data_IF_546361256424
#
_entry.id   IF_546361256424
#
_cell.length_a   1.000
_cell.length_b   1.000
_cell.length_c   1.000
_cell.angle_alpha   90.00
_cell.angle_beta   90.00
_cell.angle_gamma   90.00
#
_symmetry.space_group_name_H-M   'P 1'
#
loop_
_entity.id
_entity.type
_entity.pdbx_description
1 polymer ?
#
# COMPACT_ATOMS: atom_id res chain seq x y z
N UNK A 1 -8.82 12.92 0.49
CA UNK A 1 -7.90 12.72 1.39
C UNK A 1 -6.44 13.01 1.10
N UNK A 2 -5.37 13.41 2.08
CA UNK A 2 -4.61 14.25 2.00
C UNK A 2 -3.18 13.48 2.14
N UNK A 3 -3.47 12.34 3.15
CA UNK A 3 -2.06 11.59 3.26
C UNK A 3 -2.67 10.33 4.20
N UNK A 4 -1.91 8.95 3.79
CA UNK A 4 -2.01 8.14 4.91
C UNK A 4 -1.00 7.61 5.27
N UNK A 5 0.13 7.50 6.10
CA UNK A 5 0.88 6.55 6.77
C UNK A 5 0.50 5.30 7.42
N UNK A 6 1.22 4.46 7.69
CA UNK A 6 1.51 2.93 8.41
C UNK A 6 2.75 2.83 8.89
N UNK A 7 2.99 2.11 9.64
CA UNK A 7 3.94 1.30 10.14
C UNK A 7 3.71 -0.42 10.37
N UNK A 8 4.55 -1.33 10.19
CA UNK A 8 4.25 -2.43 10.02
C UNK A 8 5.55 -3.43 10.52
N UNK A 9 5.41 -4.35 10.90
CA UNK A 9 6.55 -5.68 11.02
C UNK A 9 5.32 -7.14 11.24
N UNK A 10 6.42 -7.93 10.01
CA UNK A 10 6.13 -8.99 10.36
C UNK A 10 6.78 -10.13 9.64
N UNK A 11 6.88 -11.62 10.18
CA UNK A 11 7.66 -11.96 9.93
C UNK A 11 7.06 -12.94 8.39
N UNK A 12 8.09 -13.03 7.09
CA UNK A 12 7.35 -13.81 6.20
C UNK A 12 8.21 -14.68 5.84
N UNK A 13 6.95 -15.64 5.64
CA UNK A 13 7.87 -17.65 5.46
C UNK A 13 7.21 -18.26 4.01
N UNK A 14 6.14 -17.62 3.60
CA UNK A 14 5.78 -18.05 2.11
C UNK A 14 5.04 -16.89 1.34
N UNK A 15 5.21 -17.72 0.02
CA UNK A 15 4.79 -16.49 -1.48
C UNK A 15 3.57 -16.29 -1.28
N UNK A 16 4.33 -15.04 -1.53
CA UNK A 16 3.54 -14.03 -1.49
C UNK A 16 2.60 -13.86 0.16
N UNK A 17 2.99 -13.85 0.75
CA UNK A 17 3.05 -13.28 2.42
C UNK A 17 3.09 -11.78 2.06
N UNK A 18 2.10 -10.59 2.52
CA UNK A 18 1.63 -9.60 2.39
C UNK A 18 1.69 -8.73 3.74
N UNK A 19 2.20 -7.68 4.03
CA UNK A 19 1.57 -6.67 4.93
C UNK A 19 1.76 -5.10 4.65
N UNK A 20 1.06 -4.33 4.73
CA UNK A 20 0.71 -2.93 4.62
C UNK A 20 -0.29 -1.88 4.42
N UNK A 21 -0.72 -1.59 3.64
CA UNK A 21 -1.64 -0.69 3.65
C UNK A 21 -2.65 -0.74 2.08
N UNK A 22 -4.07 -0.88 2.51
CA UNK A 22 -4.99 -0.30 1.72
C UNK A 22 -6.16 0.67 1.75
N UNK A 23 -5.90 1.32 0.49
CA UNK A 23 -7.18 2.31 0.06
C UNK A 23 -8.24 1.75 -0.68
N UNK A 24 -9.51 1.62 -0.17
CA UNK A 24 -10.64 0.82 -1.19
C UNK A 24 -11.69 1.93 -1.71
N UNK A 25 -12.16 2.55 -2.73
CA UNK A 25 -12.87 3.20 -2.94
C UNK A 25 -13.61 2.65 -3.79
N UNK A 26 -15.15 3.12 -3.06
CA UNK A 26 -16.42 2.70 -3.60
C UNK A 26 -17.46 3.36 -4.26
N UNK A 27 -18.55 3.68 -5.19
CA UNK A 27 -19.61 4.39 -4.87
C UNK A 27 -20.60 3.56 -5.33
N UNK A 28 -21.78 3.50 -4.95
CA UNK A 28 -23.13 2.82 -5.32
C UNK A 28 -23.57 1.86 -6.56
N UNK A 29 -22.92 2.89 -7.83
CA UNK A 29 -23.42 2.50 -9.12
C UNK A 29 -21.69 1.77 -9.77
N UNK A 30 -20.72 1.50 -8.77
CA UNK A 30 -19.23 1.19 -9.36
C UNK A 30 -18.74 -0.23 -8.59
N UNK A 31 -18.07 -0.82 -10.00
CA UNK A 31 -17.54 -2.08 -9.30
C UNK A 31 -16.43 -1.44 -8.17
N UNK A 32 -16.11 -1.65 -6.61
CA UNK A 32 -14.60 -1.56 -6.01
C UNK A 32 -13.84 -1.21 -7.06
N UNK A 33 -12.74 -0.30 -6.56
CA UNK A 33 -11.52 -0.19 -6.86
C UNK A 33 -10.75 -0.26 -5.38
N UNK A 34 -9.26 -0.11 -5.72
CA UNK A 34 -8.32 -0.63 -4.68
C UNK A 34 -6.94 -0.42 -4.81
N UNK A 35 -6.01 0.03 -4.02
CA UNK A 35 -4.75 0.44 -3.91
C UNK A 35 -4.15 -0.57 -3.35
N UNK A 36 -3.29 -1.30 -3.13
CA UNK A 36 -2.40 -1.99 -1.79
C UNK A 36 -1.28 -1.40 -2.16
N UNK A 37 -0.27 -1.06 -1.18
CA UNK A 37 1.01 -1.24 -1.04
C UNK A 37 1.77 -1.50 -0.09
N UNK A 38 2.92 -2.16 -0.06
CA UNK A 38 3.45 -2.63 1.31
C UNK A 38 4.79 -3.65 0.93
N UNK A 39 4.99 -4.43 1.62
CA UNK A 39 6.09 -5.70 1.28
C UNK A 39 5.30 -7.08 1.12
N UNK A 40 5.68 -7.69 0.02
CA UNK A 40 5.25 -8.68 -0.64
C UNK A 40 6.50 -9.78 -0.50
N UNK A 41 6.51 -11.30 0.06
CA UNK A 41 7.53 -12.14 -0.29
C UNK A 41 7.10 -12.60 -1.53
N UNK A 42 7.82 -12.23 -2.27
CA UNK A 42 8.10 -13.15 -3.89
C UNK A 42 9.52 -13.18 -4.51
N UNK A 43 9.60 -14.35 -4.81
CA UNK A 43 10.60 -15.25 -5.35
C UNK A 43 11.93 -15.03 -4.68
N UNK A 44 11.55 -15.40 -3.27
CA UNK A 44 12.82 -15.64 -1.76
C UNK A 44 12.92 -14.46 -1.21
N UNK A 45 12.36 -13.05 -1.49
CA UNK A 45 12.76 -12.05 -1.10
C UNK A 45 11.48 -11.30 -0.75
N UNK A 46 11.74 -10.51 0.09
CA UNK A 46 10.86 -9.18 0.27
C UNK A 46 10.86 -8.29 -0.33
N UNK A 47 9.94 -7.89 -1.32
CA UNK A 47 9.91 -6.92 -1.98
C UNK A 47 8.75 -5.56 -1.48
N UNK A 48 9.37 -4.63 -2.39
CA UNK A 48 8.53 -3.48 -2.36
C UNK A 48 7.51 -3.53 -3.30
N UNK A 49 6.27 -3.26 -2.65
CA UNK A 49 4.75 -3.96 -3.83
C UNK A 49 3.61 -2.75 -3.44
N UNK A 50 3.28 -2.44 -5.02
CA UNK A 50 2.01 -1.41 -4.86
C UNK A 50 1.36 -2.06 -6.15
N UNK A 51 0.13 -2.60 -5.94
CA UNK A 51 -0.86 -2.60 -6.47
C UNK A 51 -2.14 -1.79 -6.82
N UNK A 52 -2.43 -1.39 -7.88
CA UNK A 52 -3.60 -0.75 -8.03
C UNK A 52 -4.56 -1.59 -9.35
N UNK A 53 -5.96 -2.18 -8.58
CA UNK A 53 -6.82 -1.96 -9.29
C UNK A 53 -8.14 -1.11 -9.80
N UNK A 54 -8.10 -0.82 -10.73
CA UNK A 54 -9.26 0.36 -11.54
C UNK A 54 -9.81 -0.73 -12.46
N UNK A 55 -9.85 -1.27 -13.46
CA UNK A 55 -10.13 -2.40 -14.08
C UNK A 55 -9.89 -3.69 -13.58
N UNK A 56 -8.43 -3.73 -13.96
CA UNK A 56 -7.48 -5.14 -13.47
C UNK A 56 -6.35 -4.58 -12.40
N UNK A 57 -5.82 -5.49 -11.93
CA UNK A 57 -4.70 -5.20 -11.17
C UNK A 57 -3.18 -5.69 -11.95
N UNK A 58 -2.91 -3.97 -12.17
CA UNK A 58 -1.62 -3.37 -12.65
C UNK A 58 -0.45 -3.65 -11.09
N UNK A 59 0.35 -4.05 -11.06
CA UNK A 59 1.58 -4.56 -10.12
C UNK A 59 2.97 -3.94 -10.54
N UNK A 60 3.28 -3.36 -9.39
CA UNK A 60 4.71 -2.54 -9.20
C UNK A 60 5.09 -3.49 -8.37
N UNK A 61 6.58 -3.86 -8.48
CA UNK A 61 7.58 -5.06 -7.35
C UNK A 61 8.80 -4.10 -7.83
N UNK A 62 9.40 -4.36 -6.39
CA UNK A 62 11.05 -3.28 -6.52
C UNK A 62 11.77 -4.07 -5.58
N UNK A 63 13.43 -4.18 -4.89
CA UNK A 63 13.65 -4.71 -4.39
C UNK A 63 13.64 -3.75 -2.85
N UNK A 64 13.36 -4.35 -1.80
CA UNK A 64 13.66 -3.56 -1.09
C UNK A 64 15.49 -3.14 0.22
N UNK A 65 15.59 -2.29 0.43
CA UNK A 65 16.71 -2.25 1.25
C UNK A 65 16.37 -2.81 2.48
N UNK A 66 17.89 -4.02 3.16
CA UNK A 66 17.12 -4.69 4.28
C UNK A 66 16.62 -5.73 3.92
N UNK A 67 16.07 -6.13 2.68
CA UNK A 67 15.10 -7.15 2.29
C UNK A 67 15.60 -8.72 3.33
N UNK A 68 16.72 -8.87 3.84
CA UNK A 68 16.41 -10.37 4.67
C UNK A 68 16.25 -9.74 6.25
N UNK A 69 16.09 -8.53 6.97
CA UNK A 69 16.13 -8.11 7.84
C UNK A 69 14.16 -7.75 7.73
N UNK A 70 13.71 -7.31 6.75
CA UNK A 70 12.53 -7.05 6.26
C UNK A 70 11.30 -8.68 6.81
N UNK A 71 11.89 -9.14 6.08
CA UNK A 71 11.72 -10.86 5.64
C UNK A 71 11.51 -11.77 7.14
N UNK A 72 12.58 -11.57 8.22
CA UNK A 72 12.43 -12.16 9.52
C UNK A 72 12.08 -10.94 10.32
N UNK A 73 11.18 -9.56 9.91
CA UNK A 73 10.42 -9.00 11.04
C UNK A 73 11.37 -8.12 12.19
N UNK A 74 13.19 -8.40 11.37
CA UNK A 74 13.73 -7.29 12.74
C UNK A 74 13.58 -5.90 12.14
N UNK A 75 12.98 -5.68 10.89
CA UNK A 75 13.34 -4.01 10.65
C UNK A 75 11.32 -3.70 9.76
N UNK A 76 11.13 -2.25 10.71
CA UNK A 76 9.91 -2.15 10.33
C UNK A 76 9.81 -1.37 9.27
N UNK A 77 8.48 -1.69 8.52
CA UNK A 77 8.58 -0.75 7.64
C UNK A 77 7.30 0.37 7.38
N UNK A 78 7.62 1.52 6.99
CA UNK A 78 6.44 2.69 6.40
C UNK A 78 6.48 3.14 5.63
N UNK A 79 4.85 2.66 5.31
CA UNK A 79 4.18 2.94 3.63
C UNK A 79 4.11 4.49 4.10
N UNK A 80 3.83 5.39 3.68
CA UNK A 80 3.21 6.81 2.79
C UNK A 80 2.26 6.57 1.73
N UNK A 81 1.27 7.20 1.85
CA UNK A 81 -0.01 7.27 0.47
C UNK A 81 0.38 8.96 0.74
N UNK A 82 0.70 9.82 -0.30
CA UNK A 82 -0.16 11.46 0.01
C UNK A 82 -0.63 11.69 -1.63
N UNK A 83 -1.44 12.57 -1.66
CA UNK A 83 -2.25 12.85 -2.19
C UNK A 83 -1.36 14.38 -3.13
N UNK A 84 -0.89 14.48 -4.23
CA UNK A 84 -0.10 15.40 -4.60
C UNK A 84 -1.26 16.59 -5.62
N UNK A 85 -1.40 17.77 -5.03
CA UNK A 85 -1.87 18.60 -6.29
C UNK A 85 -1.39 19.37 -7.12
N UNK A 86 -0.81 19.31 -8.04
CA UNK A 86 -0.41 20.14 -9.33
C UNK A 86 -0.82 21.19 -10.46
N UNK A 87 -0.59 21.85 -11.08
CA UNK A 87 -1.16 22.70 -12.14
C UNK A 87 -2.28 22.04 -13.23
N UNK A 88 -1.77 20.48 -13.83
CA UNK A 88 -2.51 19.38 -14.79
C UNK A 88 -3.14 18.55 -13.71
N UNK A 89 -3.30 18.47 -12.76
CA UNK A 89 -3.84 17.53 -11.76
C UNK A 89 -3.35 17.05 -10.78
N UNK A 90 -4.63 16.23 -10.20
CA UNK A 90 -4.28 15.49 -8.93
C UNK A 90 -3.62 13.93 -9.35
N UNK A 91 -2.29 13.79 -7.97
CA UNK A 91 -2.66 11.97 -8.46
C UNK A 91 -2.27 11.68 -6.85
N UNK A 92 -1.48 10.28 -6.60
CA UNK A 92 -1.46 9.40 -5.40
C UNK A 92 -0.67 8.96 -5.43
N UNK A 93 0.86 9.66 -4.53
CA UNK A 93 2.16 8.87 -4.49
C UNK A 93 1.98 7.77 -3.48
N UNK A 94 2.78 6.72 -3.73
CA UNK A 94 2.72 5.82 -3.03
C UNK A 94 4.68 6.04 -2.66
N UNK A 95 5.32 5.74 -1.19
CA UNK A 95 6.44 5.94 -0.77
C UNK A 95 6.57 4.94 0.17
N UNK A 96 8.00 4.71 0.27
CA UNK A 96 8.26 3.63 1.35
C UNK A 96 9.35 4.62 2.44
N UNK A 97 9.30 4.87 3.67
CA UNK A 97 9.76 5.77 4.39
C UNK A 97 10.74 4.95 4.93
N UNK A 98 12.08 6.26 4.79
CA UNK A 98 13.79 5.43 5.64
C UNK A 98 13.77 6.76 6.43
N UNK A 99 13.47 6.62 7.83
CA UNK A 99 13.92 7.72 8.53
C UNK A 99 13.53 9.46 8.02
N UNK A 100 14.20 10.14 7.55
CA UNK A 100 13.34 11.26 6.83
C UNK A 100 13.47 11.28 4.73
N UNK A 101 14.04 10.60 4.72
CA UNK A 101 13.58 10.02 2.94
C UNK A 101 12.28 9.35 2.74
N UNK A 102 11.95 9.97 1.65
CA UNK A 102 10.87 8.93 1.07
C UNK A 102 10.93 8.65 -0.35
N UNK A 103 11.18 6.71 -0.30
CA UNK A 103 11.73 6.21 -1.60
C UNK A 103 10.03 6.26 -1.86
N UNK A 104 10.23 6.66 -3.49
CA UNK A 104 9.10 6.72 -4.18
C UNK A 104 9.26 4.78 -4.76
N UNK A 105 7.61 4.72 -4.68
CA UNK A 105 7.19 3.54 -5.28
C UNK A 105 6.32 3.42 -6.91
N UNK A 106 5.51 4.61 -6.14
CA UNK A 106 4.09 4.74 -7.31
C UNK A 106 3.44 5.96 -7.54
N UNK A 107 3.41 6.59 -8.64
CA UNK A 107 2.45 7.54 -9.12
C UNK A 107 1.20 6.99 -9.63
N UNK A 108 0.16 7.16 -9.61
CA UNK A 108 -1.22 6.67 -9.27
C UNK A 108 -2.21 7.94 -9.60
N UNK A 109 -2.63 8.21 -10.64
CA UNK A 109 -3.40 9.58 -11.57
C UNK A 109 -5.06 8.80 -11.48
N UNK A 110 -4.97 7.52 -11.55
CA UNK A 110 -6.82 7.35 -11.91
C UNK A 110 -7.75 7.72 -10.83
N UNK A 111 -7.42 8.06 -9.34
CA UNK A 111 -8.37 8.46 -8.32
C UNK A 111 -9.03 9.70 -8.99
N UNK A 112 -8.08 9.91 -9.09
CA UNK A 112 -8.86 12.18 -9.75
C UNK A 112 -8.77 12.37 -11.40
N UNK A 113 -8.89 11.03 -12.21
CA UNK A 113 -9.67 11.26 -13.21
C UNK A 113 -10.66 12.29 -13.36
N UNK A 114 -11.36 11.65 -14.50
CA UNK A 114 -12.47 12.75 -15.49
C UNK A 114 -12.95 13.90 -14.91
N UNK A 115 -13.21 12.72 -12.97
CA UNK A 115 -14.33 14.18 -11.88
C UNK A 115 -13.58 14.54 -11.10
N UNK A 116 -12.17 14.63 -11.18
CA UNK A 116 -11.32 14.98 -10.22
C UNK A 116 -11.35 14.25 -8.65
N UNK A 117 -11.90 12.75 -8.80
CA UNK A 117 -11.71 12.14 -7.52
C UNK A 117 -13.37 12.64 -6.63
N UNK A 118 -14.02 13.12 -6.73
CA UNK A 118 -15.76 13.16 -6.97
C UNK A 118 -15.95 11.97 -6.78
N UNK A 119 -17.29 11.38 -5.81
CA UNK A 119 -18.15 10.60 -5.74
C UNK A 119 -18.06 9.55 -5.22
N UNK A 120 -16.10 9.12 -4.83
CA UNK A 120 -15.68 7.99 -4.40
C UNK A 120 -15.68 8.02 -2.63
N UNK A 121 -16.35 7.19 -2.40
CA UNK A 121 -16.45 6.55 -1.14
C UNK A 121 -14.98 6.19 -0.45
N UNK A 122 -13.71 6.56 0.04
CA UNK A 122 -12.65 6.04 0.54
C UNK A 122 -12.37 5.18 1.65
N UNK A 123 -12.46 4.28 2.12
CA UNK A 123 -11.42 3.30 2.93
C UNK A 123 -10.05 3.18 3.31
N UNK A 124 -9.60 3.51 4.41
CA UNK A 124 -8.13 3.13 4.31
C UNK A 124 -7.55 2.30 5.62
N UNK A 125 -7.04 0.98 5.14
CA UNK A 125 -6.55 0.20 6.28
C UNK A 125 -5.59 -0.58 6.64
N UNK A 126 -5.13 -1.22 7.52
CA UNK A 126 -4.47 -2.01 7.53
C UNK A 126 -4.34 -3.10 6.85
N UNK A 127 -3.30 -3.75 6.26
CA UNK A 127 -3.79 -4.98 5.50
C UNK A 127 -2.59 -6.03 5.76
N UNK A 128 -2.90 -7.29 5.77
CA UNK A 128 -2.04 -8.75 5.63
C UNK A 128 -2.82 -9.87 5.02
N UNK A 129 -2.13 -10.45 4.58
CA UNK A 129 -2.72 -11.35 3.29
C UNK A 129 -1.73 -12.74 3.26
N UNK A 130 -2.05 -13.87 3.13
CA UNK A 130 -1.08 -14.96 2.61
C UNK A 130 -2.35 -15.80 1.60
N UNK A 131 -2.00 -15.43 0.43
CA UNK A 131 -2.53 -16.17 -0.83
C UNK A 131 -2.10 -17.70 -1.11
N UNK A 132 -1.09 -18.11 -0.50
CA UNK A 132 -0.68 -19.48 0.02
C UNK A 132 -1.68 -19.96 0.72
N UNK A 133 -2.11 -21.62 -0.22
CA UNK A 133 -3.27 -22.20 0.82
C UNK A 133 -2.57 -23.16 1.65
N UNK A 134 -1.60 -23.62 1.11
CA UNK A 134 -1.31 -24.91 1.95
C UNK A 134 -0.17 -24.79 2.76
N UNK A 135 -0.49 -24.05 4.20
CA UNK A 135 0.00 -23.88 5.31
C UNK A 135 -0.61 -23.89 6.18
N UNK A 136 0.01 -24.61 7.55
CA UNK A 136 -0.88 -24.68 8.84
C UNK A 136 -0.22 -23.37 10.01
N UNK A 137 0.45 -22.40 9.53
CA UNK A 137 0.77 -21.60 10.34
C UNK A 137 0.24 -20.63 9.83
N UNK A 138 -0.29 -19.67 10.59
CA UNK A 138 -0.32 -18.06 10.51
C UNK A 138 -0.13 -16.81 10.40
N UNK A 139 -0.41 -16.12 9.27
CA UNK A 139 0.35 -14.71 9.44
C UNK A 139 -0.20 -13.76 10.29
N UNK A 140 0.92 -13.12 10.81
CA UNK A 140 0.36 -12.27 12.20
C UNK A 140 1.24 -10.72 11.52
N UNK A 141 0.90 -10.03 10.96
CA UNK A 141 1.39 -8.33 11.20
C UNK A 141 1.30 -7.83 12.17
N UNK A 142 1.99 -7.02 12.67
CA UNK A 142 2.05 -5.86 13.87
C UNK A 142 1.86 -4.50 13.01
N UNK A 143 0.82 -4.08 13.24
CA UNK A 143 0.65 -2.34 12.88
C UNK A 143 0.47 -0.94 13.80
N UNK A 144 1.12 -0.29 13.55
CA UNK A 144 1.50 0.91 14.38
C UNK A 144 1.96 2.60 13.49
N UNK A 145 1.45 3.44 14.27
CA UNK A 145 1.58 4.67 13.56
C UNK A 145 0.94 4.81 12.63
N UNK A 146 -0.20 4.26 12.50
CA UNK A 146 -1.67 4.20 11.36
C UNK A 146 -1.90 5.90 11.73
N UNK A 147 -1.71 6.54 10.63
CA UNK A 147 -2.72 8.09 10.31
C UNK A 147 -3.01 8.20 8.95
N UNK A 148 -3.98 8.95 9.32
CA UNK A 148 -5.08 9.16 7.94
C UNK A 148 -5.27 10.90 8.05
N UNK A 149 -4.73 11.50 7.38
CA UNK A 149 -5.59 12.96 7.12
C UNK A 149 -5.88 13.50 6.16
N UNK A 150 -7.27 13.97 6.09
CA UNK A 150 -8.07 14.48 5.40
C UNK A 150 -8.26 15.85 4.99
N UNK A 151 -8.59 16.32 4.01
CA UNK A 151 -8.97 17.68 3.68
C UNK A 151 -9.34 18.03 5.04
N UNK A 152 -9.37 19.30 5.54
CA UNK A 152 -10.34 20.11 6.41
C UNK A 152 -12.03 20.50 5.68
N UNK A 153 -12.97 20.11 6.43
CA UNK A 153 -13.79 20.29 6.08
C UNK A 153 -13.74 22.16 5.85
#
# INVERSE_FOLDING_TARGET
>A
FKSASITFTTTYTHQFDQAGIILVFTKPSAPRKWIKAGVELFDGQSRLSTVCCDNWADWSVANASSAEDIQAGRKAVTILVERLDAHDGSCLWVYRVDGEDKVPMREICWPYGDNGGKDWELEIGALVARPTKDTNDALEAKFQDFQVKWDTA
#
